data_IF_177557038263
#
_entry.id   IF_177557038263
#
_cell.length_a   1.000
_cell.length_b   1.000
_cell.length_c   1.000
_cell.angle_alpha   90.00
_cell.angle_beta   90.00
_cell.angle_gamma   90.00
#
_symmetry.space_group_name_H-M   'P 1'
#
loop_
_entity.id
_entity.type
_entity.pdbx_description
1 polymer ?
#
# COMPACT_ATOMS: atom_id res chain seq x y z
N UNK A 1 -32.69 4.48 1.22
CA UNK A 1 -31.61 3.75 -0.35
C UNK A 1 -31.14 5.19 -0.49
N UNK A 2 -29.82 6.01 -0.95
CA UNK A 2 -29.28 7.14 -2.22
C UNK A 2 -29.48 6.34 -3.02
N UNK A 3 -30.24 7.67 -4.18
CA UNK A 3 -29.75 7.29 -5.64
C UNK A 3 -28.35 6.82 -6.05
N UNK A 4 -28.11 6.87 -6.78
CA UNK A 4 -26.89 6.40 -7.64
C UNK A 4 -26.54 7.92 -8.47
N UNK A 5 -25.24 8.45 -7.91
CA UNK A 5 -24.90 9.88 -8.57
C UNK A 5 -24.76 9.73 -9.95
N UNK A 6 -25.31 10.70 -10.34
CA UNK A 6 -24.97 10.68 -12.34
C UNK A 6 -24.30 12.03 -11.97
N UNK A 7 -22.94 11.80 -12.05
CA UNK A 7 -22.02 13.23 -12.06
C UNK A 7 -20.57 12.81 -13.16
N UNK A 8 -20.38 13.24 -14.35
CA UNK A 8 -19.98 13.04 -15.36
C UNK A 8 -18.19 13.03 -14.70
N UNK A 9 -17.10 11.66 -16.03
CA UNK A 9 -16.11 11.57 -15.45
C UNK A 9 -15.98 10.36 -14.04
N UNK A 10 -15.75 9.93 -14.07
CA UNK A 10 -15.52 8.65 -13.23
C UNK A 10 -14.58 8.92 -12.22
N UNK A 11 -14.40 9.64 -11.03
CA UNK A 11 -13.09 9.77 -10.24
C UNK A 11 -12.56 8.14 -10.34
N UNK A 12 -10.87 8.20 -10.35
CA UNK A 12 -10.46 7.51 -10.14
C UNK A 12 -10.61 6.89 -8.95
N UNK A 13 -10.27 6.02 -8.44
CA UNK A 13 -10.24 5.25 -7.18
C UNK A 13 -8.98 5.85 -6.33
N UNK A 14 -8.94 6.46 -5.00
CA UNK A 14 -7.08 6.42 -4.42
C UNK A 14 -7.59 4.88 -3.49
N UNK A 15 -6.40 4.19 -3.62
CA UNK A 15 -5.85 3.07 -3.51
C UNK A 15 -4.39 3.53 -2.57
N UNK A 16 -5.04 2.90 -1.37
CA UNK A 16 -3.60 2.32 -0.21
C UNK A 16 -3.00 1.50 0.31
N UNK A 17 -1.78 0.59 -0.43
CA UNK A 17 -1.11 0.01 -0.68
C UNK A 17 -0.23 0.03 0.63
N UNK A 18 0.47 -0.97 1.06
CA UNK A 18 1.07 -1.16 1.94
C UNK A 18 2.09 -2.31 1.50
N UNK A 19 3.37 -2.66 1.59
CA UNK A 19 4.63 -3.74 1.23
C UNK A 19 4.36 -3.25 -0.49
N UNK A 20 4.12 -2.54 -1.01
CA UNK A 20 3.98 -2.25 -2.49
C UNK A 20 5.11 -2.37 -3.10
N UNK A 21 6.10 -1.49 -2.37
CA UNK A 21 7.60 -2.00 -2.98
C UNK A 21 8.20 -2.95 -3.50
N UNK A 22 8.21 -4.43 -3.01
CA UNK A 22 7.98 -6.19 -2.59
C UNK A 22 7.42 -6.33 -4.06
N UNK A 23 7.41 -7.86 -4.62
CA UNK A 23 7.37 -8.45 -6.03
C UNK A 23 6.19 -8.37 -5.88
N UNK A 24 4.96 -8.70 -5.07
CA UNK A 24 3.44 -8.76 -5.32
C UNK A 24 3.39 -7.13 -6.17
N UNK A 25 3.42 -6.63 -5.03
CA UNK A 25 3.48 -5.32 -4.65
C UNK A 25 3.45 -4.27 -5.90
N UNK A 26 4.92 -4.67 -6.78
CA UNK A 26 5.88 -3.91 -7.81
C UNK A 26 4.40 -4.16 -8.73
N UNK A 27 4.10 -5.23 -9.35
CA UNK A 27 2.99 -6.08 -10.18
C UNK A 27 1.49 -4.98 -10.19
N UNK A 28 0.98 -5.23 -8.73
CA UNK A 28 -0.29 -4.56 -8.27
C UNK A 28 -0.33 -3.59 -8.78
N UNK A 29 0.99 -2.71 -8.71
CA UNK A 29 1.38 -1.23 -8.72
C UNK A 29 1.20 -0.94 -10.27
N UNK A 30 1.44 -1.61 -11.43
CA UNK A 30 1.80 -1.22 -12.78
C UNK A 30 0.50 -1.89 -13.36
N UNK A 31 -0.42 -2.93 -12.85
CA UNK A 31 -1.43 -3.04 -13.09
C UNK A 31 -2.72 -1.94 -12.89
N UNK A 32 -2.24 -0.77 -11.23
CA UNK A 32 -3.15 0.25 -11.72
C UNK A 32 -2.81 1.38 -11.70
N UNK A 33 -1.65 1.93 -12.29
CA UNK A 33 -0.77 2.85 -13.28
C UNK A 33 -2.12 3.38 -14.28
N UNK A 34 -2.37 4.42 -14.37
CA UNK A 34 -3.34 5.41 -14.88
C UNK A 34 -4.39 4.53 -15.10
N UNK A 35 -5.14 3.74 -13.76
CA UNK A 35 -6.08 3.74 -13.58
C UNK A 35 -6.51 3.99 -11.70
N UNK A 36 -5.41 4.26 -11.27
CA UNK A 36 -6.09 4.71 -9.77
C UNK A 36 -5.29 6.05 -9.32
N UNK A 37 -5.35 6.18 -7.99
CA UNK A 37 -4.56 7.31 -7.69
C UNK A 37 -3.83 6.25 -6.15
N UNK A 38 -2.79 6.60 -6.55
CA UNK A 38 -2.09 5.64 -5.62
C UNK A 38 -1.05 6.11 -4.54
N UNK A 39 -1.25 5.11 -3.28
CA UNK A 39 -0.07 5.31 -2.07
C UNK A 39 0.57 4.31 -1.45
N UNK A 40 1.54 3.94 -1.90
CA UNK A 40 2.51 2.81 -1.43
C UNK A 40 2.95 3.60 -0.01
N UNK A 41 2.63 2.66 1.32
CA UNK A 41 3.25 3.23 2.13
C UNK A 41 4.33 1.70 2.76
N UNK A 42 5.44 1.87 2.90
CA UNK A 42 6.39 0.96 2.76
C UNK A 42 7.53 1.51 3.41
N UNK A 43 8.18 0.91 4.49
CA UNK A 43 9.80 1.10 4.61
C UNK A 43 10.58 0.61 3.77
N UNK A 44 10.72 0.00 2.89
CA UNK A 44 12.00 0.18 1.82
C UNK A 44 11.18 0.81 0.62
N UNK A 45 12.45 2.07 0.08
CA UNK A 45 12.14 1.73 -1.41
C UNK A 45 11.58 0.69 -2.23
N UNK A 46 10.91 1.46 -3.38
CA UNK A 46 9.95 0.06 -4.73
C UNK A 46 11.06 -0.44 -4.87
N UNK A 47 11.33 -1.70 -5.44
CA UNK A 47 12.04 -2.24 -6.48
C UNK A 47 12.21 -1.59 -7.61
N UNK A 48 11.40 -1.23 -7.98
CA UNK A 48 11.52 -0.29 -9.58
C UNK A 48 11.33 1.06 -9.32
N UNK A 49 12.54 2.31 -9.90
CA UNK A 49 12.79 3.18 -9.46
C UNK A 49 11.42 4.32 -10.07
N UNK A 50 10.56 3.53 -10.70
CA UNK A 50 9.71 4.94 -11.14
C UNK A 50 7.99 4.93 -10.42
N UNK A 51 8.25 3.53 -9.68
CA UNK A 51 7.42 3.21 -8.41
C UNK A 51 7.64 4.29 -7.13
N UNK A 52 8.69 5.04 -7.08
CA UNK A 52 9.37 6.14 -6.25
C UNK A 52 8.08 7.32 -6.01
N UNK A 53 7.63 7.55 -7.32
CA UNK A 53 6.74 8.47 -7.01
C UNK A 53 5.21 8.02 -6.18
N UNK A 54 4.89 6.63 -5.97
CA UNK A 54 3.86 6.25 -4.93
C UNK A 54 4.39 6.39 -3.86
N UNK A 55 5.39 6.44 -3.76
CA UNK A 55 6.18 5.95 -2.39
C UNK A 55 6.07 6.66 -1.29
N UNK A 56 5.52 6.13 -0.33
CA UNK A 56 5.38 7.15 1.17
C UNK A 56 6.36 6.09 2.17
N UNK A 57 7.65 6.74 2.85
CA UNK A 57 8.45 6.16 3.44
C UNK A 57 7.66 5.96 4.94
N UNK A 58 7.85 4.72 5.51
CA UNK A 58 7.41 4.41 6.97
C UNK A 58 6.65 2.75 7.14
N UNK A 59 6.94 2.40 8.41
CA UNK A 59 6.47 0.92 9.22
C UNK A 59 5.14 1.35 9.37
N UNK A 60 4.70 0.67 9.23
CA UNK A 60 2.92 -0.14 9.46
C UNK A 60 3.07 -0.53 11.37
N UNK A 61 4.27 -0.32 11.85
CA UNK A 61 3.89 -1.06 13.27
C UNK A 61 4.42 0.68 13.99
N UNK A 62 4.47 1.56 13.14
CA UNK A 62 4.09 2.97 13.53
C UNK A 62 2.94 3.40 13.24
N UNK A 63 1.76 3.02 14.54
CA UNK A 63 0.09 3.10 14.27
C UNK A 63 0.14 4.30 14.29
N UNK A 64 0.72 5.75 15.11
CA UNK A 64 0.51 7.01 14.89
C UNK A 64 0.75 7.91 13.48
N UNK A 65 2.35 7.19 12.72
CA UNK A 65 2.27 7.43 11.42
C UNK A 65 1.70 6.70 10.51
N UNK A 66 1.34 5.26 10.30
CA UNK A 66 0.39 5.36 9.81
C UNK A 66 -0.94 5.86 9.52
N UNK A 67 -1.33 5.68 10.74
CA UNK A 67 -2.96 6.54 11.07
C UNK A 67 -3.11 7.64 10.64
N UNK A 68 -2.01 8.20 10.46
CA UNK A 68 -1.58 10.01 9.72
C UNK A 68 -1.85 10.00 7.84
N UNK A 69 -1.05 8.98 7.49
CA UNK A 69 -0.80 8.81 6.20
C UNK A 69 -2.35 8.45 5.68
N UNK A 70 -2.83 6.96 6.18
CA UNK A 70 -4.19 6.95 5.81
C UNK A 70 -4.93 7.80 5.89
N UNK A 71 -4.94 8.93 6.70
CA UNK A 71 -6.44 10.11 6.99
C UNK A 71 -6.45 10.72 5.87
N UNK A 72 -4.36 11.21 6.05
CA UNK A 72 -4.11 12.10 4.95
C UNK A 72 -4.67 11.90 2.85
N UNK A 73 -3.97 10.22 2.92
CA UNK A 73 -4.38 9.58 1.68
C UNK A 73 -5.97 9.54 1.35
N UNK A 74 -6.73 9.40 2.54
CA UNK A 74 -8.46 9.33 2.44
C UNK A 74 -8.68 7.71 0.98
N UNK A 75 -8.06 7.06 1.25
CA UNK A 75 -8.80 5.87 0.45
C UNK A 75 -9.60 5.29 0.41
N UNK A 76 -9.88 5.21 -0.95
CA UNK A 76 -11.70 4.56 -1.45
C UNK A 76 -10.96 2.84 -0.84
N UNK A 77 -9.99 2.35 -1.03
CA UNK A 77 -9.84 0.82 -1.19
C UNK A 77 -8.12 1.11 -0.25
N UNK A 78 -8.04 -0.17 0.62
CA UNK A 78 -6.77 0.03 1.11
C UNK A 78 -6.83 -1.67 1.14
N UNK A 79 -4.88 -2.01 0.29
CA UNK A 79 -4.13 -3.30 -0.48
C UNK A 79 -3.35 -3.53 0.59
N UNK A 80 -3.57 -4.44 1.88
CA UNK A 80 -2.36 -5.30 3.09
C UNK A 80 -1.51 -6.16 1.96
N UNK A 81 -0.38 -5.98 1.54
CA UNK A 81 0.71 -6.87 1.04
C UNK A 81 1.87 -6.69 1.72
N UNK A 82 2.09 -5.76 2.68
CA UNK A 82 3.25 -5.86 3.81
C UNK A 82 3.42 -7.24 4.79
N UNK A 83 4.21 -7.97 4.53
CA UNK A 83 4.52 -9.56 4.91
C UNK A 83 5.98 -9.55 4.83
N UNK A 84 6.52 -10.10 5.88
CA UNK A 84 7.83 -11.51 5.80
C UNK A 84 7.19 -12.55 4.80
N UNK A 85 8.15 -12.80 4.12
CA UNK A 85 7.67 -13.67 2.70
C UNK A 85 8.91 -15.22 3.13
N UNK A 86 9.61 -14.94 3.56
CA UNK A 86 10.87 -16.07 4.36
C UNK A 86 9.90 -17.11 5.62
N UNK A 87 9.61 -18.08 5.47
CA UNK A 87 9.81 -18.70 6.74
C UNK A 87 10.97 -19.72 6.47
N UNK A 88 11.35 -19.65 7.80
CA UNK A 88 12.58 -20.30 8.84
C UNK A 88 11.92 -20.86 9.74
N UNK A 89 11.93 -22.18 9.17
CA UNK A 89 11.06 -23.63 10.03
C UNK A 89 12.10 -23.65 11.46
N UNK A 90 13.21 -23.01 11.41
CA UNK A 90 13.74 -23.33 12.97
C UNK A 90 13.91 -22.31 13.83
N UNK A 91 12.82 -20.95 13.84
CA UNK A 91 12.66 -19.98 14.54
C UNK A 91 11.12 -20.03 14.84
N UNK A 92 10.73 -19.37 15.44
CA UNK A 92 9.92 -18.37 16.10
C UNK A 92 9.66 -17.10 15.75
N UNK A 93 8.24 -16.63 16.17
CA UNK A 93 7.93 -15.11 15.33
C UNK A 93 8.61 -13.89 16.40
N UNK A 94 8.59 -14.61 17.91
CA UNK A 94 8.73 -14.01 19.10
C UNK A 94 10.80 -13.41 18.60
N UNK A 95 11.20 -15.12 18.56
CA UNK A 95 12.72 -14.87 18.41
C UNK A 95 13.36 -14.78 16.84
N UNK A 96 12.63 -14.62 15.81
CA UNK A 96 13.42 -14.64 14.66
C UNK A 96 12.88 -13.49 14.47
N UNK A 97 12.31 -12.74 14.50
CA UNK A 97 11.18 -11.38 14.26
C UNK A 97 10.78 -10.11 15.00
N UNK A 98 11.63 -10.25 16.02
CA UNK A 98 10.95 -9.06 17.05
C UNK A 98 12.33 -7.79 16.54
#
# INVERSE_FOLDING_TARGET
MAPPRKDGLARRPRVFLTGASGFIGTNLVDALEGNAEIVNYDVAAPARERHRAYWAEGDILDASALGRCVAEARPHVVVHLAARSDCDENTTVEAGYA
#
